data_IF_698719048075
#
_entry.id   IF_698719048075
#
_cell.length_a   1.000
_cell.length_b   1.000
_cell.length_c   1.000
_cell.angle_alpha   90.00
_cell.angle_beta   90.00
_cell.angle_gamma   90.00
#
_symmetry.space_group_name_H-M   'P 1'
#
loop_
_entity.id
_entity.type
_entity.pdbx_description
1 polymer ?
#
# COMPACT_ATOMS: atom_id res chain seq x y z
N UNK A 1 64.95 8.70 -54.57
CA UNK A 1 65.06 8.57 -52.82
C UNK A 1 63.74 9.07 -52.50
N UNK A 2 62.87 8.90 -51.79
CA UNK A 2 62.20 10.23 -50.88
C UNK A 2 62.86 10.83 -49.20
N UNK A 3 63.02 12.05 -49.66
CA UNK A 3 62.92 12.79 -48.07
C UNK A 3 62.05 11.87 -47.10
N UNK A 4 62.79 11.33 -45.94
CA UNK A 4 62.02 11.13 -44.73
C UNK A 4 61.77 12.73 -44.13
N UNK A 5 60.95 13.06 -44.36
CA UNK A 5 60.62 14.51 -43.28
C UNK A 5 60.09 13.99 -42.11
N UNK A 6 60.85 14.04 -40.94
CA UNK A 6 60.71 13.96 -39.94
C UNK A 6 59.83 15.03 -39.19
N UNK A 7 58.39 14.98 -39.18
CA UNK A 7 57.67 15.88 -38.82
C UNK A 7 58.16 16.74 -37.69
N UNK A 8 58.76 17.29 -37.13
CA UNK A 8 58.95 17.78 -36.02
C UNK A 8 59.53 18.91 -35.62
N UNK A 9 59.44 19.77 -36.41
CA UNK A 9 60.08 21.48 -36.57
C UNK A 9 59.01 22.31 -36.14
N UNK A 10 58.05 21.73 -35.97
CA UNK A 10 56.62 22.66 -36.01
C UNK A 10 55.41 22.07 -34.86
N UNK A 11 56.45 21.39 -34.18
CA UNK A 11 55.63 20.19 -32.99
C UNK A 11 54.30 20.87 -32.01
N UNK A 12 54.42 21.94 -31.43
CA UNK A 12 53.69 22.47 -30.30
C UNK A 12 52.32 22.13 -30.22
N UNK A 13 51.90 22.15 -31.62
CA UNK A 13 50.49 21.67 -32.66
C UNK A 13 50.02 20.58 -32.43
N UNK A 14 50.68 19.78 -32.99
CA UNK A 14 50.75 17.89 -32.95
C UNK A 14 51.49 17.18 -32.14
N UNK A 15 52.29 17.36 -31.01
CA UNK A 15 52.13 16.99 -29.71
C UNK A 15 51.08 17.12 -28.83
N UNK A 16 50.29 18.17 -28.60
CA UNK A 16 49.15 18.10 -27.94
C UNK A 16 47.95 16.98 -28.73
N UNK A 17 48.06 16.71 -29.85
CA UNK A 17 46.78 16.11 -30.91
C UNK A 17 47.49 14.63 -30.44
N UNK A 18 48.96 14.57 -30.47
CA UNK A 18 49.23 13.04 -30.12
C UNK A 18 48.93 12.45 -28.73
N UNK A 19 49.02 13.50 -27.85
CA UNK A 19 49.04 13.62 -26.29
C UNK A 19 47.46 12.69 -26.17
N UNK A 20 46.52 13.97 -26.75
CA UNK A 20 45.24 13.69 -26.72
C UNK A 20 45.21 12.05 -27.31
N UNK A 21 45.46 11.14 -28.67
CA UNK A 21 45.21 10.61 -29.01
C UNK A 21 45.87 9.09 -28.41
N UNK A 22 46.79 9.32 -27.93
CA UNK A 22 47.28 8.37 -26.44
C UNK A 22 46.47 8.39 -25.39
N UNK A 23 45.78 9.03 -24.74
CA UNK A 23 44.96 9.56 -23.74
C UNK A 23 43.63 8.55 -24.45
N UNK A 24 43.29 9.09 -25.30
CA UNK A 24 41.89 8.26 -25.58
C UNK A 24 42.35 7.07 -25.66
N UNK A 25 43.34 6.37 -26.20
CA UNK A 25 43.64 4.99 -26.16
C UNK A 25 43.81 4.14 -24.81
N UNK A 26 44.36 5.23 -24.01
CA UNK A 26 44.13 4.53 -22.52
C UNK A 26 43.22 4.31 -22.18
N UNK A 27 41.82 5.32 -22.35
CA UNK A 27 40.62 5.42 -21.68
C UNK A 27 39.92 4.67 -22.44
N UNK A 28 39.91 4.29 -23.79
CA UNK A 28 39.20 2.66 -23.72
C UNK A 28 39.02 1.55 -23.23
N UNK A 29 39.85 1.02 -22.62
CA UNK A 29 39.51 0.14 -21.31
C UNK A 29 38.23 0.41 -20.47
N UNK A 30 38.48 1.84 -19.55
CA UNK A 30 37.95 2.30 -19.39
C UNK A 30 36.28 2.28 -19.79
N UNK A 31 36.03 3.05 -20.82
CA UNK A 31 34.58 3.30 -21.95
C UNK A 31 34.10 1.88 -22.00
N UNK A 32 35.01 0.36 -22.30
CA UNK A 32 34.20 -0.99 -22.16
C UNK A 32 34.00 -1.16 -21.10
N UNK A 33 34.61 -0.90 -19.58
CA UNK A 33 33.78 -1.30 -18.18
C UNK A 33 32.76 -0.77 -18.15
N UNK A 34 32.45 0.65 -18.80
CA UNK A 34 31.66 1.77 -18.71
C UNK A 34 30.41 1.11 -19.11
N UNK A 35 30.25 0.23 -20.78
CA UNK A 35 29.59 0.24 -21.42
C UNK A 35 29.13 -1.34 -20.70
N UNK A 36 30.06 -2.05 -20.27
CA UNK A 36 29.44 -3.38 -19.25
C UNK A 36 28.82 -2.90 -18.11
N UNK A 37 29.11 -2.04 -17.40
CA UNK A 37 28.77 -1.45 -16.42
C UNK A 37 27.20 -1.45 -16.73
N UNK A 38 26.76 -0.39 -17.66
CA UNK A 38 25.26 0.01 -18.02
C UNK A 38 24.34 -1.27 -18.61
N UNK A 39 25.33 -2.37 -19.22
CA UNK A 39 24.50 -3.57 -19.52
C UNK A 39 24.02 -3.95 -18.59
N UNK A 40 24.93 -4.63 -18.22
CA UNK A 40 24.67 -5.02 -16.40
C UNK A 40 23.50 -4.68 -15.92
N UNK A 41 24.00 -3.39 -15.43
CA UNK A 41 22.00 -2.32 -15.06
C UNK A 41 21.39 -2.54 -15.83
N UNK A 42 21.10 -2.21 -17.05
CA UNK A 42 20.15 -2.60 -17.62
C UNK A 42 19.33 -3.83 -17.84
N UNK A 43 20.60 -5.07 -17.42
CA UNK A 43 19.95 -6.05 -17.16
C UNK A 43 19.35 -6.63 -15.65
N UNK A 44 19.78 -6.18 -14.78
CA UNK A 44 19.42 -6.16 -13.36
C UNK A 44 18.19 -5.50 -13.22
N UNK A 45 18.10 -4.09 -14.13
CA UNK A 45 16.69 -3.70 -13.86
C UNK A 45 16.06 -4.68 -14.66
N UNK A 46 16.02 -5.04 -15.61
CA UNK A 46 15.12 -5.67 -16.37
C UNK A 46 14.38 -7.13 -15.84
N UNK A 47 15.68 -7.20 -15.01
CA UNK A 47 15.01 -9.07 -13.97
C UNK A 47 13.68 -8.31 -12.62
N UNK A 48 14.18 -7.01 -12.42
CA UNK A 48 13.77 -6.75 -10.96
C UNK A 48 12.41 -6.34 -11.42
N UNK A 49 12.25 -5.56 -12.39
CA UNK A 49 10.79 -5.48 -13.63
C UNK A 49 10.29 -6.68 -13.17
N UNK A 50 10.67 -8.09 -14.02
CA UNK A 50 9.86 -9.30 -13.81
C UNK A 50 9.40 -9.69 -12.84
N UNK A 51 10.52 -9.61 -11.60
CA UNK A 51 9.89 -10.12 -10.39
C UNK A 51 9.09 -9.26 -9.31
N UNK A 52 9.07 -7.97 -9.94
CA UNK A 52 7.89 -7.01 -9.52
C UNK A 52 5.96 -7.78 -10.38
N UNK A 53 6.19 -7.69 -11.53
CA UNK A 53 5.47 -8.14 -11.96
C UNK A 53 4.66 -9.82 -11.98
N UNK A 54 5.94 -10.36 -11.63
CA UNK A 54 5.39 -12.14 -11.17
C UNK A 54 5.16 -12.17 -9.70
N UNK A 55 5.89 -11.45 -8.89
CA UNK A 55 5.32 -11.23 -7.30
C UNK A 55 3.83 -10.34 -7.25
N UNK A 56 3.47 -9.58 -7.89
CA UNK A 56 2.04 -9.28 -7.79
C UNK A 56 1.08 -10.04 -8.54
N UNK A 57 1.73 -10.58 -9.59
CA UNK A 57 0.67 -11.82 -10.23
C UNK A 57 0.02 -12.77 -8.83
N UNK A 58 1.60 -13.32 -8.32
CA UNK A 58 1.14 -14.40 -7.21
C UNK A 58 0.26 -13.63 -6.21
N UNK A 59 0.41 -12.57 -5.56
CA UNK A 59 -0.28 -11.93 -4.77
C UNK A 59 -1.77 -11.61 -4.85
N UNK A 60 -1.75 -10.99 -6.67
CA UNK A 60 -3.65 -10.97 -6.81
C UNK A 60 -3.88 -12.85 -6.81
N UNK A 61 -3.24 -13.68 -7.38
CA UNK A 61 -3.62 -14.64 -7.71
C UNK A 61 -3.86 -15.38 -6.45
N UNK A 62 -3.15 -15.34 -5.39
CA UNK A 62 -3.33 -16.16 -3.87
C UNK A 62 -4.51 -14.82 -3.35
N UNK A 63 -4.98 -14.07 -3.54
CA UNK A 63 -6.24 -13.15 -3.35
C UNK A 63 -6.83 -14.04 -3.49
N UNK A 64 -7.26 -14.33 -4.47
CA UNK A 64 -8.16 -14.77 -5.37
C UNK A 64 -8.39 -16.46 -4.92
N UNK A 65 -7.50 -17.15 -4.65
CA UNK A 65 -7.76 -18.33 -4.23
C UNK A 65 -7.53 -19.03 -2.89
N UNK A 66 -7.34 -18.10 -1.85
CA UNK A 66 -7.37 -18.33 -0.49
C UNK A 66 -8.54 -18.73 -0.01
N UNK A 67 -8.11 -18.79 1.38
CA UNK A 67 -10.10 -18.78 2.12
C UNK A 67 -10.53 -17.40 2.34
N UNK A 68 -9.74 -16.34 2.37
CA UNK A 68 -10.31 -14.37 2.02
C UNK A 68 -11.16 -14.87 0.61
N UNK A 69 -11.04 -15.55 -0.23
CA UNK A 69 -11.72 -15.49 -1.65
C UNK A 69 -13.13 -14.61 -1.69
N UNK A 70 -13.08 -13.49 -2.40
CA UNK A 70 -14.40 -12.83 -2.48
C UNK A 70 -15.97 -13.70 -2.95
N UNK A 71 -15.70 -14.85 -3.14
CA UNK A 71 -16.62 -15.22 -4.05
C UNK A 71 -17.41 -15.85 -3.11
N UNK A 72 -17.16 -16.29 -1.70
CA UNK A 72 -18.41 -16.87 -0.65
C UNK A 72 -19.30 -15.50 0.08
N UNK A 73 -18.75 -14.48 -0.35
CA UNK A 73 -19.16 -13.71 1.15
C UNK A 73 -20.71 -13.39 0.31
N UNK A 74 -21.75 -12.55 1.45
CA UNK A 74 -23.32 -12.93 0.95
C UNK A 74 -23.01 -11.63 1.86
N UNK A 75 -24.00 -11.06 0.82
CA UNK A 75 -25.22 -9.15 1.09
C UNK A 75 -26.11 -9.99 1.37
N UNK A 76 -26.43 -8.63 2.62
CA UNK A 76 -27.91 -8.73 3.01
C UNK A 76 -28.91 -7.28 2.33
N UNK A 77 -29.84 -7.55 1.74
CA UNK A 77 -30.34 -6.72 1.21
C UNK A 77 -32.05 -6.42 2.54
N UNK A 78 -32.00 -5.70 2.27
CA UNK A 78 -33.39 -5.17 2.90
C UNK A 78 -34.57 -4.32 2.30
N UNK A 79 -35.86 -5.18 2.77
CA UNK A 79 -36.85 -4.37 1.76
C UNK A 79 -37.52 -4.12 3.08
N UNK A 80 -38.48 -2.76 2.99
CA UNK A 80 -37.90 -1.73 2.48
C UNK A 80 -36.02 -1.57 2.72
N UNK A 81 -35.48 -0.80 1.93
CA UNK A 81 -33.86 -0.50 1.89
C UNK A 81 -33.62 0.67 3.15
N UNK A 82 -32.60 0.38 3.35
CA UNK A 82 -32.29 1.05 4.93
C UNK A 82 -32.85 1.09 6.33
N UNK A 83 -33.67 0.05 6.67
CA UNK A 83 -34.37 -0.29 7.48
C UNK A 83 -34.00 -1.36 8.55
N UNK A 84 -32.81 -1.96 7.99
CA UNK A 84 -32.39 -3.30 8.25
C UNK A 84 -30.53 -3.09 7.86
N UNK A 85 -29.66 -2.83 8.10
CA UNK A 85 -28.20 -3.44 7.69
C UNK A 85 -27.37 -4.24 8.34
N UNK A 86 -26.82 -5.21 7.53
CA UNK A 86 -25.61 -5.96 8.08
C UNK A 86 -24.47 -6.25 7.65
N UNK A 87 -23.96 -7.15 8.48
CA UNK A 87 -22.92 -7.79 7.76
C UNK A 87 -23.45 -9.94 7.39
N UNK A 88 -23.21 -10.04 6.45
CA UNK A 88 -23.38 -12.02 6.32
C UNK A 88 -21.97 -12.47 6.68
N UNK A 89 -22.03 -13.57 7.38
CA UNK A 89 -20.86 -14.50 7.42
C UNK A 89 -20.93 -15.63 6.34
N UNK A 90 -19.74 -15.82 6.21
CA UNK A 90 -19.91 -16.58 4.83
C UNK A 90 -20.41 -17.82 4.99
N UNK A 91 -20.51 -18.74 6.06
CA UNK A 91 -21.27 -19.61 6.48
C UNK A 91 -22.75 -19.46 6.41
N UNK A 92 -23.75 -18.31 6.36
CA UNK A 92 -25.03 -18.03 6.75
C UNK A 92 -25.55 -18.14 5.70
N UNK A 93 -26.49 -19.56 6.11
CA UNK A 93 -27.72 -19.88 4.83
C UNK A 93 -28.03 -18.67 4.08
N UNK A 94 -28.29 -18.87 2.67
CA UNK A 94 -28.77 -18.23 1.53
C UNK A 94 -30.27 -18.24 1.75
N UNK A 95 -31.15 -17.35 2.08
CA UNK A 95 -32.94 -17.36 2.20
C UNK A 95 -33.13 -15.69 2.52
N UNK A 96 -34.62 -16.00 2.46
CA UNK A 96 -35.42 -14.42 2.66
C UNK A 96 -35.88 -14.88 4.22
N UNK A 97 -35.82 -14.03 5.20
CA UNK A 97 -36.39 -13.61 6.32
C UNK A 97 -37.18 -12.91 6.81
N UNK A 98 -37.95 -13.22 7.48
CA UNK A 98 -39.02 -11.96 7.73
C UNK A 98 -38.64 -11.49 9.25
N UNK A 99 -38.47 -10.51 8.89
CA UNK A 99 -37.83 -9.70 10.94
C UNK A 99 -38.66 -8.73 10.79
N UNK A 100 -39.73 -8.41 12.16
CA UNK A 100 -40.31 -7.27 12.50
C UNK A 100 -39.43 -6.81 13.76
N UNK A 101 -39.68 -5.41 13.89
CA UNK A 101 -38.75 -4.55 15.20
C UNK A 101 -39.90 -3.90 15.66
N UNK A 102 -39.67 -4.53 16.83
CA UNK A 102 -40.79 -4.28 18.00
C UNK A 102 -40.19 -2.68 18.36
N UNK A 103 -38.78 -3.11 19.05
CA UNK A 103 -38.84 -1.47 19.87
C UNK A 103 -37.28 -1.59 19.37
N UNK A 104 -36.62 -0.13 19.25
CA UNK A 104 -35.14 -0.37 19.10
C UNK A 104 -34.49 0.05 20.42
N UNK A 105 -33.43 -0.58 20.99
CA UNK A 105 -32.73 -0.78 21.87
C UNK A 105 -32.26 0.83 22.30
N UNK A 106 -32.47 1.35 23.21
CA UNK A 106 -32.05 2.24 24.10
C UNK A 106 -31.64 2.64 25.07
N UNK A 107 -30.12 3.77 25.29
CA UNK A 107 -29.41 3.76 26.20
C UNK A 107 -29.83 4.17 27.67
N UNK A 108 -29.65 3.83 28.75
CA UNK A 108 -30.21 4.69 29.96
C UNK A 108 -29.68 5.48 30.54
N UNK A 109 -29.78 6.79 30.38
CA UNK A 109 -29.68 8.06 30.81
C UNK A 109 -30.44 8.58 32.10
N UNK A 110 -29.66 8.80 33.11
CA UNK A 110 -29.61 9.82 34.45
C UNK A 110 -29.51 10.30 34.28
N UNK A 111 -29.69 11.82 34.35
CA UNK A 111 -29.22 13.56 34.49
C UNK A 111 -29.82 13.59 35.79
N UNK A 112 -29.20 14.60 36.55
CA UNK A 112 -29.31 15.53 37.79
C UNK A 112 -30.10 16.49 37.02
N UNK A 113 -30.86 16.92 38.37
CA UNK A 113 -31.80 18.77 38.12
C UNK A 113 -30.11 19.77 37.75
N UNK A 114 -30.48 21.23 37.56
CA UNK A 114 -29.28 21.77 37.26
C UNK A 114 -29.18 22.62 38.67
N UNK A 115 -27.74 22.53 38.97
CA UNK A 115 -27.31 23.28 40.24
C UNK A 115 -26.66 24.29 40.45
N UNK A 116 -27.06 25.42 40.60
CA UNK A 116 -26.25 26.69 40.92
C UNK A 116 -24.92 26.26 41.38
N UNK A 117 -23.63 27.13 40.48
CA UNK A 117 -22.55 26.74 41.22
C UNK A 117 -21.76 26.72 42.00
N UNK A 118 -22.59 27.60 43.33
CA UNK A 118 -22.26 27.92 44.55
C UNK A 118 -23.14 26.59 45.61
N UNK A 119 -24.11 25.86 45.25
CA UNK A 119 -24.71 25.07 45.86
C UNK A 119 -23.83 23.45 46.51
N UNK A 120 -23.26 23.92 48.34
CA UNK A 120 -22.96 22.27 48.50
C UNK A 120 -23.60 21.28 48.11
N UNK A 121 -23.46 20.50 47.85
CA UNK A 121 -24.44 19.07 47.67
C UNK A 121 -23.69 18.06 48.66
N UNK A 122 -24.48 17.51 49.29
CA UNK A 122 -24.56 16.88 50.64
C UNK A 122 -24.23 15.47 50.12
N UNK A 123 -22.88 14.80 50.73
CA UNK A 123 -22.57 13.26 50.09
C UNK A 123 -24.07 12.17 50.41
N UNK A 124 -24.06 11.70 49.27
CA UNK A 124 -25.11 10.62 49.06
C UNK A 124 -24.60 9.64 48.91
N UNK A 125 -25.17 8.12 49.24
CA UNK A 125 -24.90 6.81 48.43
C UNK A 125 -25.68 6.91 47.70
N UNK A 126 -25.61 6.00 45.86
CA UNK A 126 -25.93 5.74 45.45
C UNK A 126 -25.84 4.27 45.04
N UNK A 127 -27.17 3.35 44.71
CA UNK A 127 -26.87 2.00 43.99
C UNK A 127 -27.63 1.93 42.67
N UNK A 128 -26.98 1.75 41.48
CA UNK A 128 -27.29 1.70 39.89
C UNK A 128 -27.76 -0.25 40.10
N UNK A 129 -28.83 -0.20 40.08
CA UNK A 129 -28.93 -1.91 39.58
C UNK A 129 -28.99 -1.68 38.20
N UNK A 130 -28.17 -2.46 37.36
CA UNK A 130 -28.86 -2.98 36.08
C UNK A 130 -30.23 -3.56 36.03
N UNK A 131 -30.93 -3.09 35.71
CA UNK A 131 -32.60 -3.10 34.79
C UNK A 131 -32.33 -4.47 33.66
N UNK A 132 -32.47 -5.80 33.90
CA UNK A 132 -32.90 -6.59 32.83
C UNK A 132 -33.98 -6.28 32.25
N UNK A 133 -34.65 -6.12 30.84
CA UNK A 133 -35.20 -5.98 30.51
C UNK A 133 -36.24 -7.74 30.64
N UNK A 134 -37.40 -7.46 31.10
CA UNK A 134 -37.96 -8.82 30.87
C UNK A 134 -38.63 -9.30 29.62
N UNK A 135 -38.13 -10.35 29.09
CA UNK A 135 -38.46 -10.64 27.45
C UNK A 135 -40.08 -11.16 27.85
N UNK A 136 -41.14 -10.54 26.98
CA UNK A 136 -42.65 -11.00 26.33
C UNK A 136 -41.94 -11.72 25.24
#
# INVERSE_FOLDING_TARGET
MPAFTIPGLSSGQDTNLIVKKLVELEAKPIRRLEQQNSFNKAQSKAWNDLKTVTTDLQEKTRALISFTAPFAMKSIVSEPEGIISGDASRSASSGKRRIEIKELATSHQISGEKTDVNKQIPAGKFKIFPEIPKKK
#
